data_IF_585730030463
#
_entry.id   IF_585730030463
#
_cell.length_a   1.000
_cell.length_b   1.000
_cell.length_c   1.000
_cell.angle_alpha   90.00
_cell.angle_beta   90.00
_cell.angle_gamma   90.00
#
_symmetry.space_group_name_H-M   'P 1'
#
loop_
_entity.id
_entity.type
_entity.pdbx_description
1 polymer ?
#
# COMPACT_ATOMS: atom_id res chain seq x y z
N UNK A 1 16.15 24.91 -3.54
CA UNK A 1 16.54 25.29 -4.81
C UNK A 1 14.55 24.34 -5.05
N UNK A 2 13.80 24.78 -5.30
CA UNK A 2 12.91 24.78 -6.05
C UNK A 2 12.97 24.78 -7.77
N UNK A 3 13.31 23.73 -8.74
CA UNK A 3 13.42 23.81 -9.98
C UNK A 3 12.34 24.10 -10.64
N UNK A 4 12.50 25.89 -10.94
CA UNK A 4 11.37 25.95 -11.25
C UNK A 4 10.59 25.94 -13.24
N UNK A 5 9.84 25.88 -14.08
CA UNK A 5 9.92 25.41 -15.12
C UNK A 5 10.37 26.73 -15.67
N UNK A 6 10.92 26.54 -16.96
CA UNK A 6 10.71 27.99 -17.67
C UNK A 6 9.72 28.07 -18.82
N UNK A 7 9.67 29.46 -19.14
CA UNK A 7 8.07 29.58 -19.56
C UNK A 7 7.75 28.70 -21.15
N UNK A 8 9.35 28.71 -21.41
CA UNK A 8 9.56 28.33 -22.92
C UNK A 8 8.61 26.37 -22.96
N UNK A 9 9.42 25.81 -21.46
CA UNK A 9 9.59 24.39 -21.38
C UNK A 9 7.88 24.16 -20.98
N UNK A 10 7.15 24.96 -20.00
CA UNK A 10 5.46 25.25 -19.63
C UNK A 10 5.08 24.55 -21.31
N UNK A 11 5.20 25.94 -22.31
CA UNK A 11 4.62 25.59 -23.60
C UNK A 11 4.82 25.06 -23.89
N UNK A 12 6.01 24.10 -24.28
CA UNK A 12 6.62 22.90 -25.53
C UNK A 12 5.65 21.88 -24.90
N UNK A 13 5.44 21.62 -22.94
CA UNK A 13 4.40 20.81 -22.77
C UNK A 13 3.23 20.74 -23.16
N UNK A 14 2.78 21.80 -23.29
CA UNK A 14 0.96 22.08 -23.06
C UNK A 14 0.67 22.15 -24.56
N UNK A 15 2.00 22.70 -25.68
CA UNK A 15 1.13 22.31 -27.02
C UNK A 15 1.77 20.99 -27.29
N UNK A 16 2.67 20.21 -26.86
CA UNK A 16 2.65 18.77 -27.07
C UNK A 16 1.57 17.75 -26.77
N UNK A 17 0.99 17.98 -25.56
CA UNK A 17 -0.18 17.75 -24.92
C UNK A 17 -1.30 17.69 -25.97
N UNK A 18 -1.47 18.95 -26.54
CA UNK A 18 -2.44 19.54 -27.44
C UNK A 18 -2.44 18.56 -28.97
N UNK A 19 -1.33 18.46 -29.26
CA UNK A 19 -1.11 17.74 -30.57
C UNK A 19 -0.71 16.07 -30.12
N UNK A 20 -1.49 15.66 -28.97
CA UNK A 20 -1.38 14.24 -28.81
C UNK A 20 0.33 13.45 -28.59
N UNK A 21 0.89 14.60 -28.22
CA UNK A 21 2.87 14.05 -28.25
C UNK A 21 3.41 14.45 -26.82
N UNK A 22 3.47 13.35 -26.41
CA UNK A 22 4.47 13.07 -24.63
C UNK A 22 5.92 13.62 -25.18
N UNK A 23 6.43 14.27 -23.70
CA UNK A 23 7.93 15.06 -24.33
C UNK A 23 8.83 13.48 -24.52
N UNK A 24 8.44 12.23 -23.84
CA UNK A 24 9.28 11.19 -24.02
C UNK A 24 8.91 10.25 -25.37
N UNK A 25 8.24 10.87 -26.20
CA UNK A 25 7.78 10.06 -27.79
C UNK A 25 6.09 9.22 -26.97
N UNK A 26 5.61 9.26 -25.60
CA UNK A 26 4.48 8.11 -25.68
C UNK A 26 3.65 8.59 -26.06
N UNK A 27 2.27 8.22 -26.66
CA UNK A 27 0.96 8.34 -26.87
C UNK A 27 0.19 9.13 -25.37
N UNK A 28 -0.70 9.45 -25.62
CA UNK A 28 -1.37 10.42 -24.24
C UNK A 28 -1.92 9.32 -23.46
N UNK A 29 -2.40 7.84 -23.89
CA UNK A 29 -2.56 6.95 -23.10
C UNK A 29 -1.71 5.81 -22.36
N UNK A 30 -0.45 5.97 -23.17
CA UNK A 30 0.68 4.97 -22.51
C UNK A 30 0.76 5.00 -21.45
N UNK A 31 0.69 3.44 -20.57
CA UNK A 31 1.73 3.70 -19.43
C UNK A 31 3.33 4.23 -19.57
N UNK A 32 3.94 4.17 -18.69
CA UNK A 32 5.68 4.08 -17.99
C UNK A 32 5.98 2.68 -18.60
N UNK A 33 7.71 1.98 -18.68
CA UNK A 33 7.43 0.68 -18.32
C UNK A 33 7.22 0.29 -16.26
N UNK A 34 6.37 -0.90 -15.72
CA UNK A 34 6.51 -1.40 -15.09
C UNK A 34 7.09 -2.10 -14.64
N UNK A 35 7.73 -2.09 -13.39
CA UNK A 35 8.61 -3.40 -13.11
C UNK A 35 7.81 -3.78 -11.38
N UNK A 36 6.85 -4.79 -11.57
CA UNK A 36 6.88 -5.49 -9.72
C UNK A 36 7.77 -7.04 -9.29
N UNK A 37 8.20 -6.71 -8.23
CA UNK A 37 8.43 -7.68 -7.49
C UNK A 37 8.05 -7.79 -6.05
N UNK A 38 7.38 -9.12 -5.95
CA UNK A 38 6.85 -10.06 -4.76
C UNK A 38 8.01 -10.28 -3.91
N UNK A 39 7.27 -10.04 -2.55
CA UNK A 39 8.45 -10.81 -1.07
C UNK A 39 9.41 -10.22 -1.69
N UNK A 40 9.83 -9.14 -1.70
CA UNK A 40 11.56 -8.56 -1.76
C UNK A 40 12.04 -8.12 -0.02
N UNK A 41 11.09 -8.29 0.75
CA UNK A 41 11.47 -7.97 2.24
C UNK A 41 10.95 -9.39 3.18
N UNK A 42 11.62 -9.90 3.73
CA UNK A 42 12.01 -11.18 4.26
C UNK A 42 11.32 -11.25 5.87
N UNK A 43 11.21 -10.01 6.18
CA UNK A 43 10.81 -9.67 7.53
C UNK A 43 9.10 -9.23 7.74
N UNK A 44 8.50 -9.12 6.80
CA UNK A 44 7.21 -8.99 6.49
C UNK A 44 5.93 -9.51 5.88
N UNK A 45 5.18 -9.65 6.56
CA UNK A 45 4.01 -10.66 5.82
C UNK A 45 3.55 -10.76 4.19
N UNK A 46 3.72 -9.60 3.78
CA UNK A 46 3.25 -9.08 2.71
C UNK A 46 5.08 -8.19 2.15
N UNK A 47 5.22 -8.31 0.83
CA UNK A 47 5.90 -7.18 0.79
C UNK A 47 5.91 -7.27 -1.40
N UNK A 48 6.12 -5.93 -1.33
CA UNK A 48 6.74 -5.45 -3.06
C UNK A 48 7.38 -4.56 -3.57
N UNK A 49 7.91 -4.55 -4.31
CA UNK A 49 9.10 -3.46 -5.48
C UNK A 49 8.11 -3.29 -6.16
N UNK A 50 7.72 -1.75 -6.66
CA UNK A 50 7.42 -0.92 -7.69
C UNK A 50 8.13 -0.26 -8.53
N UNK A 51 8.64 -0.45 -9.69
CA UNK A 51 9.32 0.85 -10.18
C UNK A 51 8.34 0.70 -11.54
N UNK A 52 7.92 2.39 -11.71
CA UNK A 52 7.07 2.57 -12.71
C UNK A 52 8.39 3.65 -13.26
N UNK A 53 9.13 3.51 -14.04
CA UNK A 53 10.19 4.42 -14.49
C UNK A 53 10.93 4.91 -13.73
N UNK A 54 11.08 6.00 -13.71
CA UNK A 54 12.01 7.41 -12.51
C UNK A 54 11.08 6.87 -11.18
N UNK A 55 10.00 6.47 -11.00
CA UNK A 55 9.44 5.94 -9.71
C UNK A 55 9.77 5.02 -8.92
N UNK A 56 10.44 4.94 -7.97
CA UNK A 56 10.68 3.20 -7.16
C UNK A 56 10.10 3.30 -5.48
N UNK A 57 8.93 2.43 -5.42
CA UNK A 57 8.34 2.47 -4.32
C UNK A 57 8.73 1.29 -3.60
N UNK A 58 8.66 1.10 -2.30
CA UNK A 58 8.93 -0.16 -1.46
C UNK A 58 8.14 -0.31 -0.56
N UNK A 59 7.08 -1.50 -0.78
CA UNK A 59 5.99 -1.50 0.18
C UNK A 59 6.21 -2.96 1.10
N UNK A 60 5.47 -2.53 2.54
CA UNK A 60 5.76 -4.20 3.57
C UNK A 60 3.89 -3.72 4.05
N UNK A 61 3.83 -5.48 4.37
CA UNK A 61 2.47 -5.38 4.84
C UNK A 61 3.08 -6.28 6.07
N UNK A 62 2.38 -5.78 7.24
CA UNK A 62 2.42 -6.52 8.70
C UNK A 62 1.28 -6.90 9.02
N UNK A 63 0.78 -7.91 9.29
CA UNK A 63 -0.43 -8.41 10.36
C UNK A 63 -0.30 -8.29 12.12
N UNK A 64 -1.13 -7.78 12.48
CA UNK A 64 -1.34 -7.91 13.99
C UNK A 64 -2.15 -8.64 14.57
N UNK A 65 -2.28 -9.30 15.49
CA UNK A 65 -3.55 -9.44 16.45
C UNK A 65 -4.01 -8.50 17.35
N UNK A 66 -5.27 -7.91 17.13
CA UNK A 66 -5.62 -7.03 18.34
C UNK A 66 -6.39 -7.45 18.93
N UNK A 67 -7.11 -7.16 20.18
CA UNK A 67 -8.43 -7.60 21.18
C UNK A 67 -9.25 -6.51 20.59
N UNK A 68 -10.46 -5.95 20.49
CA UNK A 68 -11.56 -5.81 19.81
C UNK A 68 -12.60 -5.96 21.07
N UNK A 69 -13.07 -4.47 21.62
CA UNK A 69 -14.10 -4.39 22.31
C UNK A 69 -15.47 -4.49 22.22
N UNK A 70 -16.11 -3.97 20.70
CA UNK A 70 -17.35 -3.82 20.08
C UNK A 70 -16.41 -4.56 18.43
N UNK A 71 -17.10 -5.89 17.84
CA UNK A 71 -16.88 -6.05 16.94
C UNK A 71 -17.47 -5.51 15.48
N UNK A 72 -18.80 -5.27 15.80
CA UNK A 72 -19.54 -4.20 15.17
C UNK A 72 -18.99 -3.25 14.36
N UNK A 73 -18.29 -2.67 15.42
CA UNK A 73 -17.70 -1.11 15.29
C UNK A 73 -16.48 -1.37 14.81
N UNK A 74 -15.82 -2.34 14.37
CA UNK A 74 -14.36 -2.58 13.91
C UNK A 74 -14.41 -2.61 12.68
N UNK A 75 -14.25 -1.05 11.82
CA UNK A 75 -13.98 -0.65 11.25
C UNK A 75 -12.21 -0.59 10.90
N UNK A 76 -11.86 -0.06 8.96
CA UNK A 76 -10.97 0.32 9.12
C UNK A 76 -9.64 -0.68 9.43
N UNK A 77 -10.08 -2.26 8.90
CA UNK A 77 -8.68 -3.20 9.65
C UNK A 77 -7.50 -3.43 8.31
N UNK A 78 -7.52 -2.47 7.66
CA UNK A 78 -5.78 -1.84 7.03
C UNK A 78 -5.92 -0.44 7.00
N UNK A 79 -4.83 -0.06 7.97
CA UNK A 79 -4.02 1.27 7.98
C UNK A 79 -2.96 1.14 6.95
N UNK A 80 -2.78 2.20 5.92
CA UNK A 80 -1.68 2.92 5.20
C UNK A 80 -1.28 3.82 6.06
N UNK A 81 0.30 3.79 6.21
CA UNK A 81 1.73 4.35 6.54
C UNK A 81 2.54 5.13 4.96
N UNK A 82 2.75 6.51 4.45
CA UNK A 82 3.52 6.41 3.38
C UNK A 82 4.39 6.94 4.55
N UNK A 83 5.77 6.81 3.26
CA UNK A 83 6.99 7.32 4.39
C UNK A 83 7.04 7.92 2.96
N UNK A 84 8.00 9.28 2.77
CA UNK A 84 8.69 10.32 1.75
C UNK A 84 9.97 9.97 2.20
N UNK A 85 10.79 9.13 1.35
CA UNK A 85 12.43 9.13 1.77
C UNK A 85 13.01 10.16 1.42
N UNK A 86 14.17 11.26 2.16
CA UNK A 86 15.24 12.55 1.89
C UNK A 86 16.05 11.43 0.17
N UNK A 87 15.93 10.62 0.27
CA UNK A 87 16.57 9.98 -1.04
C UNK A 87 15.58 10.25 -2.45
N UNK A 88 14.61 10.44 -1.88
CA UNK A 88 13.27 9.41 -3.34
C UNK A 88 13.23 11.63 -4.01
N UNK A 89 13.48 12.50 -3.52
CA UNK A 89 13.60 13.74 -3.84
C UNK A 89 14.07 14.81 -2.82
N UNK A 90 14.92 15.77 -3.28
CA UNK A 90 15.55 16.67 -2.00
C UNK A 90 14.35 17.57 -1.72
N UNK A 91 13.10 17.70 -2.08
CA UNK A 91 12.29 18.06 -1.23
C UNK A 91 11.56 17.62 -0.46
N UNK A 92 11.94 16.10 -0.47
CA UNK A 92 11.44 15.65 1.07
C UNK A 92 12.15 15.69 2.37
N UNK A 93 13.33 16.61 1.85
CA UNK A 93 14.53 16.55 3.02
C UNK A 93 13.66 16.97 3.76
N UNK A 94 13.60 16.87 5.97
CA UNK A 94 13.11 17.45 6.56
C UNK A 94 11.56 17.10 6.86
N UNK A 95 10.76 17.74 6.48
CA UNK A 95 9.11 17.63 6.62
C UNK A 95 8.31 17.61 5.40
N UNK A 96 9.56 18.30 4.34
CA UNK A 96 8.84 18.48 3.16
C UNK A 96 7.59 17.20 2.15
N UNK A 97 7.97 16.39 2.80
CA UNK A 97 7.36 14.90 2.06
C UNK A 97 5.79 14.87 3.16
N UNK A 98 5.53 15.34 4.23
CA UNK A 98 4.81 14.73 5.16
C UNK A 98 3.09 15.09 4.54
N UNK A 99 3.04 16.32 4.20
CA UNK A 99 1.77 16.11 3.69
C UNK A 99 1.29 15.93 2.44
N UNK A 100 2.85 15.42 1.23
CA UNK A 100 2.14 15.02 0.60
C UNK A 100 1.69 13.15 0.33
N UNK A 101 2.64 12.66 2.05
CA UNK A 101 2.54 11.33 2.46
C UNK A 101 1.05 10.80 2.60
N UNK A 102 0.75 11.96 3.66
CA UNK A 102 -0.77 12.50 4.37
C UNK A 102 -1.85 12.16 3.05
N UNK A 103 -1.82 12.73 2.05
CA UNK A 103 -2.43 12.62 0.96
C UNK A 103 -2.37 11.82 0.11
N UNK A 104 -1.27 11.03 0.14
CA UNK A 104 -1.48 9.32 -0.72
C UNK A 104 -2.03 8.82 0.49
N UNK A 105 -1.82 8.96 1.50
CA UNK A 105 -1.91 7.68 2.77
C UNK A 105 -4.06 8.21 2.55
N UNK A 106 -4.23 8.88 2.91
CA UNK A 106 -5.55 8.96 2.74
C UNK A 106 -6.20 8.42 1.02
N UNK A 107 -5.82 8.56 -0.08
CA UNK A 107 -6.41 8.19 -1.22
C UNK A 107 -6.16 7.38 -0.69
N UNK A 108 -5.23 5.99 -0.41
CA UNK A 108 -5.36 5.07 -0.19
C UNK A 108 -6.19 4.57 0.23
N UNK A 109 -6.54 5.40 1.47
CA UNK A 109 -7.44 5.00 2.56
C UNK A 109 -9.19 4.68 1.76
N UNK A 110 -9.10 5.97 1.00
CA UNK A 110 -10.53 6.06 0.36
C UNK A 110 -10.85 4.87 -0.75
N UNK A 111 -9.56 4.35 -1.61
CA UNK A 111 -9.52 3.50 -2.37
C UNK A 111 -9.90 2.29 -1.89
N UNK A 112 -9.66 1.81 -0.05
CA UNK A 112 -9.45 0.53 -0.02
C UNK A 112 -10.95 0.65 1.25
N UNK A 113 -11.62 1.33 1.73
CA UNK A 113 -12.87 1.32 2.04
C UNK A 113 -13.81 0.64 1.35
N UNK A 114 -14.12 0.73 0.45
CA UNK A 114 -14.75 -0.05 -0.54
C UNK A 114 -14.92 -1.79 0.18
N UNK A 115 -15.79 -2.35 0.08
CA UNK A 115 -15.66 -3.75 0.64
C UNK A 115 -15.51 -4.69 -0.71
N UNK A 116 -15.75 -3.90 -2.08
CA UNK A 116 -15.41 -4.65 -3.55
C UNK A 116 -13.93 -5.05 -3.98
N UNK A 117 -13.06 -3.95 -2.81
CA UNK A 117 -11.69 -4.11 -3.25
C UNK A 117 -10.82 -5.32 -2.91
N UNK A 118 -11.60 -6.00 -1.47
CA UNK A 118 -11.06 -6.83 -0.19
C UNK A 118 -12.20 -7.68 -0.19
N UNK A 119 -12.38 -8.67 -0.36
CA UNK A 119 -13.68 -9.18 -0.34
C UNK A 119 -13.48 -10.07 0.99
N UNK A 120 -12.47 -10.20 1.29
CA UNK A 120 -11.35 -11.22 2.30
C UNK A 120 -11.71 -10.39 3.70
N UNK A 121 -11.66 -9.08 3.60
CA UNK A 121 -12.08 -8.72 4.97
C UNK A 121 -12.58 -9.04 6.00
N UNK A 122 -13.98 -10.12 6.19
CA UNK A 122 -14.25 -10.63 7.21
C UNK A 122 -13.45 -12.20 6.99
N UNK A 123 -12.72 -12.36 7.07
CA UNK A 123 -11.89 -13.68 6.90
C UNK A 123 -10.76 -13.13 8.16
N UNK A 124 -10.08 -11.85 8.13
CA UNK A 124 -9.67 -11.18 9.59
C UNK A 124 -10.45 -11.11 10.49
N UNK A 125 -11.16 -11.45 10.95
CA UNK A 125 -12.42 -11.48 11.91
C UNK A 125 -12.16 -12.94 12.53
N UNK A 126 -11.48 -13.04 13.80
CA UNK A 126 -11.13 -14.63 13.88
C UNK A 126 -12.10 -15.17 14.98
N UNK A 127 -12.45 -14.07 16.03
CA UNK A 127 -13.54 -14.32 17.53
C UNK A 127 -14.32 -12.84 17.97
N UNK A 128 -15.24 -12.80 18.37
CA UNK A 128 -15.99 -11.75 18.76
C UNK A 128 -14.79 -10.97 19.53
N UNK A 129 -13.77 -10.98 19.84
CA UNK A 129 -13.17 -9.66 20.76
C UNK A 129 -11.96 -10.08 19.78
N UNK A 130 -10.81 -10.71 18.96
CA UNK A 130 -10.18 -10.72 18.34
C UNK A 130 -10.42 -10.86 16.65
N UNK A 131 -9.23 -10.06 16.42
CA UNK A 131 -9.45 -9.69 14.68
C UNK A 131 -7.48 -9.44 14.53
N UNK A 132 -7.74 -9.91 13.43
CA UNK A 132 -6.34 -9.38 12.75
C UNK A 132 -6.61 -8.10 12.10
N UNK A 133 -5.23 -6.78 12.25
CA UNK A 133 -5.21 -5.81 12.06
C UNK A 133 -3.55 -5.24 10.73
N UNK A 134 -3.81 -4.99 9.65
CA UNK A 134 -2.75 -5.39 8.58
C UNK A 134 -2.46 -3.35 8.40
N UNK A 135 -1.11 -2.94 9.08
CA UNK A 135 -0.36 -2.07 8.22
C UNK A 135 0.25 -2.34 7.18
N UNK A 136 0.02 -0.98 6.17
CA UNK A 136 0.49 -1.46 4.77
C UNK A 136 1.67 0.27 4.93
N UNK A 137 2.66 -0.20 5.04
CA UNK A 137 3.88 0.67 5.03
C UNK A 137 4.15 0.88 3.69
N UNK A 138 4.19 1.66 2.77
CA UNK A 138 4.77 2.28 1.65
C UNK A 138 6.07 3.24 1.65
N UNK A 139 6.98 3.07 1.30
CA UNK A 139 8.51 3.66 1.13
C UNK A 139 8.52 4.16 -0.24
N UNK A 140 8.33 5.37 -0.74
CA UNK A 140 8.99 6.09 -1.84
C UNK A 140 10.74 6.45 -1.47
N UNK A 141 11.17 5.79 -2.35
CA UNK A 141 12.20 5.42 -2.43
C UNK A 141 13.40 6.66 -3.87
N UNK A 142 12.06 6.69 -5.38
CA UNK A 142 12.38 8.08 -5.72
C UNK A 142 11.11 8.41 -6.33
N UNK A 143 10.80 9.48 -6.52
CA UNK A 143 9.84 10.21 -7.19
C UNK A 143 9.90 11.32 -8.55
N UNK A 144 9.55 10.33 -9.85
CA UNK A 144 9.24 10.23 -10.80
C UNK A 144 8.34 11.25 -11.54
N UNK A 145 6.73 10.99 -10.64
CA UNK A 145 5.43 11.30 -10.93
C UNK A 145 5.00 9.99 -11.06
N UNK A 146 3.29 10.61 -10.91
CA UNK A 146 2.39 9.13 -10.69
C UNK A 146 2.47 8.06 -9.66
N UNK A 147 3.05 9.26 -8.57
CA UNK A 147 3.05 8.20 -7.00
C UNK A 147 2.02 7.55 -6.64
N UNK A 148 0.88 7.86 -7.04
CA UNK A 148 -0.42 7.23 -6.57
C UNK A 148 -1.01 6.06 -7.43
N UNK A 149 -0.98 5.74 -8.13
CA UNK A 149 -0.93 4.04 -9.30
C UNK A 149 -0.03 3.85 -9.09
N UNK A 150 1.20 4.22 -8.78
CA UNK A 150 2.70 3.00 -8.31
C UNK A 150 2.16 2.75 -6.98
N UNK A 151 1.73 3.16 -6.35
CA UNK A 151 1.07 2.71 -4.74
C UNK A 151 0.06 2.03 -4.55
N UNK A 152 -0.80 2.14 -5.16
CA UNK A 152 -2.04 1.73 -5.19
C UNK A 152 -1.29 0.27 -6.34
N UNK A 153 -1.15 0.56 -6.91
CA UNK A 153 -0.06 -1.36 -7.63
C UNK A 153 0.51 -1.75 -6.81
N UNK A 154 1.90 -1.13 -5.90
CA UNK A 154 2.17 -1.91 -5.11
C UNK A 154 1.80 -2.86 -4.10
N UNK A 155 0.32 -1.95 -3.85
CA UNK A 155 -0.04 -1.81 -2.41
C UNK A 155 -0.81 -3.86 -2.72
N UNK A 156 -1.47 -3.11 -3.99
CA UNK A 156 -2.33 -4.78 -4.58
C UNK A 156 -0.61 -5.62 -4.52
N UNK A 157 -0.09 -5.72 -5.04
CA UNK A 157 0.49 -6.92 -5.26
C UNK A 157 1.37 -7.12 -4.19
N UNK A 158 1.70 -6.50 -3.24
CA UNK A 158 1.86 -6.68 -1.92
C UNK A 158 1.39 -7.61 -1.03
N UNK A 159 -0.10 -6.98 -0.56
CA UNK A 159 -1.51 -8.08 -0.27
C UNK A 159 -1.64 -9.02 -1.19
N UNK A 160 -1.60 -9.47 -2.19
CA UNK A 160 -1.31 -10.65 -3.04
C UNK A 160 -0.34 -11.67 -2.55
N UNK A 161 1.00 -11.10 -1.89
CA UNK A 161 1.79 -11.80 -1.26
C UNK A 161 2.05 -12.09 0.23
N UNK A 162 0.93 -11.32 0.68
CA UNK A 162 0.96 -11.44 1.98
C UNK A 162 0.31 -12.92 2.41
N UNK A 163 0.86 -13.47 3.27
CA UNK A 163 0.86 -14.24 4.40
C UNK A 163 0.85 -14.17 5.97
N UNK A 164 -0.74 -14.80 6.34
CA UNK A 164 -0.73 -14.42 7.49
C UNK A 164 -1.17 -16.36 8.18
N UNK A 165 -0.25 -15.51 9.17
CA UNK A 165 -0.48 -17.34 10.11
C UNK A 165 -1.94 -17.58 10.49
N UNK A 166 -2.24 -18.94 10.23
CA UNK A 166 -3.30 -19.47 10.56
C UNK A 166 -3.67 -19.25 12.22
N UNK A 167 -4.45 -19.28 13.20
CA UNK A 167 -4.30 -18.77 14.35
C UNK A 167 -5.85 -20.07 14.69
N UNK A 168 -5.49 -21.16 16.04
CA UNK A 168 -6.57 -21.97 16.49
C UNK A 168 -7.35 -20.87 17.52
N UNK A 169 -8.64 -20.65 17.65
CA UNK A 169 -9.35 -19.70 19.04
C UNK A 169 -9.84 -20.92 20.22
N UNK A 170 -9.43 -21.34 21.32
CA UNK A 170 -9.92 -21.90 21.98
C UNK A 170 -10.38 -21.22 23.50
N UNK A 171 -12.04 -21.81 23.44
CA UNK A 171 -12.60 -21.12 24.33
C UNK A 171 -12.12 -21.34 25.65
N UNK A 172 -11.23 -20.80 26.75
CA UNK A 172 -11.46 -20.49 28.02
C UNK A 172 -11.87 -20.45 28.46
N UNK A 173 -11.80 -20.16 30.46
CA UNK A 173 -13.26 -20.08 31.14
C UNK A 173 -13.25 -18.80 31.43
N UNK A 174 -15.32 -18.37 31.76
CA UNK A 174 -15.17 -16.98 32.11
C UNK A 174 -15.60 -16.33 30.84
N UNK A 175 -15.62 -16.92 29.47
CA UNK A 175 -16.09 -16.33 28.58
C UNK A 175 -15.33 -15.31 27.88
N UNK A 176 -13.89 -15.91 28.18
CA UNK A 176 -12.14 -15.39 27.24
C UNK A 176 -12.35 -16.04 25.99
N UNK A 177 -11.35 -16.19 25.06
CA UNK A 177 -10.81 -16.46 24.16
C UNK A 177 -9.67 -16.54 24.01
N UNK A 178 -8.68 -17.94 24.30
CA UNK A 178 -7.20 -17.50 23.55
C UNK A 178 -7.00 -18.43 22.62
N UNK A 179 -6.07 -17.33 21.96
CA UNK A 179 -5.70 -17.41 20.65
C UNK A 179 -4.18 -18.19 20.56
N UNK A 180 -4.03 -19.82 20.23
CA UNK A 180 -2.70 -21.09 19.77
C UNK A 180 -2.54 -20.69 18.87
N UNK A 181 -1.66 -20.56 18.09
CA UNK A 181 -0.68 -21.19 17.44
C UNK A 181 -0.77 -22.23 16.31
N UNK A 182 -0.92 -23.47 15.42
CA UNK A 182 -1.30 -24.69 14.98
C UNK A 182 0.24 -24.97 15.11
N UNK A 183 0.29 -26.06 15.62
CA UNK A 183 2.11 -27.01 15.62
C UNK A 183 2.80 -26.41 14.22
N UNK A 184 1.56 -27.34 12.55
CA UNK A 184 2.20 -27.14 11.16
C UNK A 184 2.86 -25.63 11.15
N UNK A 185 2.75 -24.53 11.55
CA UNK A 185 2.35 -22.98 11.44
C UNK A 185 1.76 -23.07 10.07
N UNK A 186 0.79 -23.26 9.61
CA UNK A 186 -0.12 -23.11 8.59
C UNK A 186 -0.11 -21.84 8.24
N UNK A 187 -0.25 -20.94 6.79
CA UNK A 187 -0.57 -19.45 6.63
C UNK A 187 -1.57 -19.25 5.47
N UNK A 188 -2.58 -18.56 5.39
CA UNK A 188 -3.48 -18.40 4.37
C UNK A 188 -2.75 -16.70 3.51
N UNK A 189 -3.43 -16.65 2.80
CA UNK A 189 -3.36 -15.48 1.67
C UNK A 189 -4.60 -15.01 1.46
N UNK A 190 -4.63 -13.60 1.79
CA UNK A 190 -5.57 -12.75 0.74
C UNK A 190 -5.77 -12.75 0.18
N UNK A 191 -7.47 -12.88 -0.58
CA UNK A 191 -7.84 -12.71 -1.95
C UNK A 191 -7.50 -11.79 -2.95
N UNK A 192 -6.82 -11.18 -3.52
CA UNK A 192 -6.76 -9.81 -4.30
C UNK A 192 -7.07 -10.29 -5.92
N UNK A 193 -7.98 -10.70 -5.97
CA UNK A 193 -8.58 -11.51 -7.55
C UNK A 193 -9.41 -9.77 -8.11
N UNK A 194 -10.23 -9.40 -7.09
CA UNK A 194 -10.95 -8.22 -7.58
C UNK A 194 -9.80 -6.56 -7.66
#
# INVERSE_FOLDING_TARGET
MEVSLSDAEKMFIIHGAQVGLRADGRGPLDYRPIEIQTGVLATTNGSARVRLASTDLLIGVKAELVTVDDMAEYRNRLNFFVDCSANATPLFAGRGGDEFAEQVSAALDAAYDSELVLPDLKKLIISPMHAWKVFVDVVLLQCGGNVIDAAALGVKAALHNTEISEVIVRPADEGKYTVDLPDDNTVWKLDTSR
#
